data_IF_890420682265
#
_entry.id   IF_890420682265
#
_cell.length_a   1.000
_cell.length_b   1.000
_cell.length_c   1.000
_cell.angle_alpha   90.00
_cell.angle_beta   90.00
_cell.angle_gamma   90.00
#
_symmetry.space_group_name_H-M   'P 1'
#
loop_
_entity.id
_entity.type
_entity.pdbx_description
1 polymer ?
#
# COMPACT_ATOMS: atom_id res chain seq x y z
N UNK A 1 -11.84 -17.03 8.72
CA UNK A 1 -10.59 -16.80 9.32
C UNK A 1 -9.42 -15.83 8.82
N UNK A 2 -9.47 -15.51 9.99
CA UNK A 2 -8.11 -14.22 10.43
C UNK A 2 -7.00 -14.74 10.61
N UNK A 3 -5.63 -14.66 9.91
CA UNK A 3 -4.65 -14.81 10.57
C UNK A 3 -3.66 -13.50 10.95
N UNK A 4 -2.97 -13.50 11.93
CA UNK A 4 -2.20 -12.68 12.52
C UNK A 4 -0.60 -13.26 11.89
N UNK A 5 -0.15 -11.87 11.55
CA UNK A 5 1.05 -12.55 10.82
C UNK A 5 2.22 -11.64 11.83
N UNK A 6 2.96 -12.40 12.79
CA UNK A 6 4.57 -11.90 13.21
C UNK A 6 5.18 -11.48 12.24
N UNK A 7 6.37 -10.32 12.65
CA UNK A 7 7.45 -9.63 11.81
C UNK A 7 8.26 -10.78 11.22
N UNK A 8 8.19 -10.81 9.87
CA UNK A 8 9.05 -11.69 9.22
C UNK A 8 8.25 -12.91 8.46
N UNK A 9 7.05 -13.73 9.34
CA UNK A 9 6.47 -14.87 8.72
C UNK A 9 6.18 -14.09 7.56
N UNK A 10 5.86 -15.29 6.82
CA UNK A 10 4.74 -15.72 5.40
C UNK A 10 3.70 -16.31 5.97
N UNK A 11 3.13 -16.26 4.99
CA UNK A 11 1.67 -16.85 4.82
C UNK A 11 1.60 -17.26 4.04
N UNK A 12 1.19 -18.99 3.25
CA UNK A 12 0.56 -19.59 2.15
C UNK A 12 -0.66 -19.24 1.81
N UNK A 13 -1.12 -18.51 0.78
CA UNK A 13 -2.60 -18.46 0.20
C UNK A 13 -2.79 -19.66 -0.59
N UNK A 14 -1.89 -20.80 -0.39
CA UNK A 14 -2.22 -21.76 -1.21
C UNK A 14 -3.71 -22.69 -0.80
N UNK A 15 -4.93 -22.71 -1.77
CA UNK A 15 -5.88 -23.51 -1.38
C UNK A 15 -6.00 -24.81 -2.27
N UNK A 16 -6.45 -25.59 -0.89
CA UNK A 16 -6.59 -27.50 -1.87
C UNK A 16 -7.98 -27.80 -2.58
N UNK A 17 -8.95 -26.91 -2.32
CA UNK A 17 -9.89 -26.70 -3.53
C UNK A 17 -10.48 -25.70 -4.19
N UNK A 18 -9.42 -24.88 -4.28
CA UNK A 18 -10.58 -23.95 -5.36
C UNK A 18 -8.84 -22.87 -5.20
N UNK A 19 -8.65 -22.33 -6.40
CA UNK A 19 -7.44 -21.62 -6.62
C UNK A 19 -7.64 -20.27 -6.16
N UNK A 20 -6.93 -19.93 -6.02
CA UNK A 20 -6.91 -17.64 -5.62
C UNK A 20 -7.06 -16.99 -6.68
N UNK A 21 -7.82 -16.47 -6.96
CA UNK A 21 -8.37 -15.39 -8.28
C UNK A 21 -8.05 -14.44 -7.95
N UNK A 22 -8.53 -13.74 -6.58
CA UNK A 22 -8.18 -12.34 -6.53
C UNK A 22 -7.71 -12.16 -4.88
N UNK A 23 -7.22 -11.20 -4.59
CA UNK A 23 -6.86 -10.59 -3.55
C UNK A 23 -7.09 -9.38 -3.03
N UNK A 24 -7.06 -8.98 -1.79
CA UNK A 24 -7.29 -7.30 -1.44
C UNK A 24 -6.53 -6.92 -0.40
N UNK A 25 -5.76 -6.13 -0.29
CA UNK A 25 -4.65 -5.89 0.56
C UNK A 25 -5.35 -4.44 0.93
N UNK A 26 -5.09 -4.18 2.41
CA UNK A 26 -5.72 -2.62 2.79
C UNK A 26 -4.69 -2.73 4.33
N UNK A 27 -4.16 -1.60 4.69
CA UNK A 27 -3.42 -0.73 5.48
C UNK A 27 -4.21 0.19 6.27
N UNK A 28 -4.03 0.27 7.32
CA UNK A 28 -4.43 0.76 8.36
C UNK A 28 -3.28 1.35 9.05
N UNK A 29 -3.48 2.78 9.83
CA UNK A 29 -2.45 2.83 10.74
C UNK A 29 -3.55 3.89 11.80
N UNK A 30 -2.69 4.03 13.44
CA UNK A 30 -3.32 5.03 13.97
C UNK A 30 -2.44 5.80 14.16
N UNK A 31 -2.80 7.39 14.16
CA UNK A 31 -1.75 8.39 14.46
C UNK A 31 -1.51 9.21 16.32
N UNK A 32 -0.35 8.61 16.15
CA UNK A 32 0.10 9.55 17.26
C UNK A 32 -0.35 11.18 17.81
N UNK A 33 -1.83 11.87 18.22
CA UNK A 33 -2.36 12.41 18.43
C UNK A 33 -1.04 13.26 19.90
N UNK A 34 -0.52 14.52 19.62
CA UNK A 34 0.27 14.93 20.60
C UNK A 34 -1.00 15.97 21.73
N UNK A 35 -1.24 15.30 22.53
CA UNK A 35 -2.15 16.07 23.65
C UNK A 35 -1.13 17.65 23.66
N UNK A 36 -2.22 18.30 23.31
CA UNK A 36 -1.83 19.88 23.42
C UNK A 36 -2.42 20.15 25.10
N UNK A 37 -1.52 20.75 25.63
CA UNK A 37 -1.64 21.31 27.24
C UNK A 37 -2.43 22.65 26.70
N UNK A 38 -3.51 23.41 27.90
CA UNK A 38 -4.09 24.51 27.53
C UNK A 38 -3.26 25.68 27.11
N UNK A 39 -1.68 25.93 27.53
CA UNK A 39 -0.83 26.60 26.99
C UNK A 39 -0.19 26.35 25.51
N UNK A 40 -0.40 25.19 25.12
CA UNK A 40 0.14 24.42 23.92
C UNK A 40 -0.18 25.29 22.68
N UNK A 41 -1.29 25.96 23.07
CA UNK A 41 -2.10 26.07 21.73
C UNK A 41 -1.78 27.62 20.81
N UNK A 42 -1.02 28.34 21.99
CA UNK A 42 -1.05 30.05 21.76
C UNK A 42 0.84 29.83 21.90
N UNK A 43 1.44 28.77 21.36
CA UNK A 43 2.94 28.91 21.27
C UNK A 43 3.47 27.86 20.36
N UNK A 44 2.44 26.75 20.22
CA UNK A 44 3.06 25.54 19.36
C UNK A 44 2.97 25.28 18.26
N UNK A 45 4.52 24.81 17.80
CA UNK A 45 4.77 24.19 16.30
C UNK A 45 3.44 23.05 16.00
N UNK A 46 3.23 23.77 14.77
CA UNK A 46 2.10 22.59 13.57
C UNK A 46 2.29 21.45 13.53
N UNK A 47 1.28 20.56 14.22
CA UNK A 47 2.09 18.72 14.27
C UNK A 47 2.36 18.50 13.06
N UNK A 48 3.15 17.42 12.97
CA UNK A 48 3.56 16.68 11.95
C UNK A 48 2.10 15.85 11.25
N UNK A 49 1.59 16.20 9.77
CA UNK A 49 0.81 16.08 9.24
C UNK A 49 1.58 14.04 8.76
N UNK A 50 0.98 13.08 9.05
CA UNK A 50 1.14 11.76 8.61
C UNK A 50 0.49 11.34 7.23
N UNK A 51 1.49 11.61 5.72
CA UNK A 51 1.08 11.13 4.65
C UNK A 51 1.72 9.56 4.36
N UNK A 52 0.92 8.86 4.34
CA UNK A 52 1.42 7.38 4.54
C UNK A 52 0.68 7.03 2.89
N UNK A 53 1.43 6.11 1.99
CA UNK A 53 1.04 5.72 0.83
C UNK A 53 1.44 4.29 0.68
N UNK A 54 0.47 3.17 0.12
CA UNK A 54 0.72 2.15 0.22
C UNK A 54 1.16 1.75 -1.61
N UNK A 55 1.77 1.29 -1.40
CA UNK A 55 1.74 0.44 -2.86
C UNK A 55 2.18 -0.82 -3.12
N UNK A 56 1.39 -1.44 -4.25
CA UNK A 56 2.47 -3.07 -4.20
C UNK A 56 2.85 -2.74 -5.74
N UNK A 57 3.83 -3.50 -5.65
CA UNK A 57 4.42 -4.23 -6.82
C UNK A 57 4.35 -5.87 -7.36
N UNK A 58 4.18 -5.93 -8.58
CA UNK A 58 4.16 -7.24 -9.50
C UNK A 58 5.30 -6.86 -9.83
N UNK A 59 6.13 -8.05 -9.07
CA UNK A 59 7.33 -8.56 -9.90
C UNK A 59 7.62 -10.01 -10.49
N UNK A 60 8.36 -10.20 -11.39
CA UNK A 60 8.51 -11.05 -12.45
C UNK A 60 9.65 -12.08 -11.30
N UNK A 61 10.11 -13.02 -11.98
CA UNK A 61 10.88 -14.10 -11.64
C UNK A 61 12.23 -13.38 -10.93
N UNK A 62 12.80 -12.49 -11.67
CA UNK A 62 13.76 -11.82 -11.58
C UNK A 62 13.93 -10.24 -10.42
N UNK A 63 12.64 -10.34 -10.01
CA UNK A 63 12.05 -9.53 -8.98
C UNK A 63 12.00 -7.88 -9.61
N UNK A 64 11.30 -8.16 -10.98
CA UNK A 64 11.06 -6.48 -11.19
C UNK A 64 9.96 -6.36 -12.04
N UNK A 65 9.21 -5.15 -12.17
CA UNK A 65 8.66 -4.85 -12.29
C UNK A 65 8.39 -4.83 -13.62
N UNK A 66 7.44 -5.54 -14.39
CA UNK A 66 7.35 -6.16 -16.19
C UNK A 66 6.56 -4.59 -17.11
N UNK A 67 5.67 -4.27 -16.64
CA UNK A 67 4.64 -3.72 -17.12
C UNK A 67 4.62 -2.24 -15.91
N UNK A 68 4.77 -1.11 -16.94
CA UNK A 68 4.72 0.48 -16.22
C UNK A 68 3.24 1.08 -16.57
N UNK A 69 2.49 0.25 -17.17
CA UNK A 69 1.12 0.69 -17.26
C UNK A 69 0.93 1.48 -18.78
N UNK A 70 -0.34 2.05 -19.12
CA UNK A 70 -0.69 3.02 -20.36
C UNK A 70 0.42 3.97 -20.47
N UNK A 71 1.17 4.69 -21.57
CA UNK A 71 1.89 5.82 -22.11
C UNK A 71 0.95 6.66 -22.67
N UNK A 72 1.18 8.16 -21.83
CA UNK A 72 0.68 9.50 -22.27
C UNK A 72 1.98 10.15 -22.71
N UNK A 73 2.16 11.12 -23.79
CA UNK A 73 3.06 11.99 -23.63
C UNK A 73 4.48 11.23 -23.97
N UNK A 74 4.95 9.92 -24.11
CA UNK A 74 6.18 9.59 -23.72
C UNK A 74 6.78 9.08 -22.75
N UNK A 75 5.81 9.21 -21.28
CA UNK A 75 5.89 8.81 -20.17
C UNK A 75 4.95 7.58 -19.94
N UNK A 76 5.27 6.47 -19.05
CA UNK A 76 4.20 6.02 -18.14
C UNK A 76 3.57 6.05 -17.40
N UNK A 77 1.82 6.02 -17.27
CA UNK A 77 1.19 6.34 -16.27
C UNK A 77 0.82 5.40 -14.77
N UNK A 78 1.44 4.12 -15.03
CA UNK A 78 1.26 3.51 -14.07
C UNK A 78 0.02 2.60 -13.84
N UNK A 79 -1.01 2.93 -14.65
CA UNK A 79 -2.28 2.49 -14.54
C UNK A 79 -2.65 1.80 -15.45
N UNK A 80 -3.25 0.30 -15.40
CA UNK A 80 -3.25 -0.55 -15.78
C UNK A 80 -1.78 -1.25 -16.07
N UNK A 81 -0.82 -1.07 -14.85
CA UNK A 81 0.34 -1.94 -14.93
C UNK A 81 0.77 -2.87 -14.23
N UNK A 82 1.94 -3.21 -13.65
CA UNK A 82 2.11 -4.23 -12.52
C UNK A 82 2.01 -3.61 -11.25
N UNK A 83 1.96 -1.97 -11.29
CA UNK A 83 2.31 -1.66 -10.02
C UNK A 83 0.86 -0.81 -9.40
N UNK A 84 0.20 -1.23 -8.32
CA UNK A 84 -0.93 -1.07 -7.81
C UNK A 84 -1.12 0.01 -6.72
N UNK A 85 -1.84 1.27 -6.62
CA UNK A 85 -1.72 2.63 -5.30
C UNK A 85 -2.72 2.70 -5.33
N UNK A 86 -3.48 3.65 -4.58
CA UNK A 86 -4.68 4.43 -4.32
C UNK A 86 -5.67 4.67 -5.60
N UNK A 87 -4.75 5.89 -6.93
CA UNK A 87 -5.18 6.05 -7.96
C UNK A 87 -5.30 4.81 -9.16
N UNK A 88 -4.64 3.75 -8.70
CA UNK A 88 -5.04 2.19 -9.76
C UNK A 88 -4.77 1.16 -8.99
N UNK A 89 -5.72 0.78 -8.60
CA UNK A 89 -6.35 -0.13 -7.49
C UNK A 89 -6.54 -2.25 -8.38
N UNK A 90 -6.24 -1.72 -9.34
CA UNK A 90 -5.94 -3.06 -10.34
C UNK A 90 -4.85 -2.94 -11.09
N UNK A 91 -4.15 -4.14 -11.14
CA UNK A 91 -3.61 -5.02 -12.41
C UNK A 91 -4.59 -5.50 -13.93
N UNK A 92 -3.84 -5.43 -14.56
CA UNK A 92 -4.31 -6.11 -15.53
C UNK A 92 -4.11 -7.32 -15.90
#
# INVERSE_FOLDING_TARGET
>A
MSVSLSKGQGVSLKKNEYDLSSVTIGLGWDINEEKKGFLGGIFGKKEEEYDLDVIAFLCNSAGKVTDLGNVENGKPTLVNGDIIFFNSLRHK
#
